data_IF_416967380164
#
_entry.id   IF_416967380164
#
_cell.length_a   1.000
_cell.length_b   1.000
_cell.length_c   1.000
_cell.angle_alpha   90.00
_cell.angle_beta   90.00
_cell.angle_gamma   90.00
#
_symmetry.space_group_name_H-M   'P 1'
#
loop_
_entity.id
_entity.type
_entity.pdbx_description
1 polymer ?
#
# COMPACT_ATOMS: atom_id res chain seq x y z
N UNK A 1 71.61 17.18 63.05
CA UNK A 1 70.66 17.98 64.13
C UNK A 1 69.34 17.45 63.33
N UNK A 2 68.72 16.64 63.61
CA UNK A 2 67.42 15.76 63.83
C UNK A 2 66.30 16.64 62.89
N UNK A 3 64.95 16.12 62.42
CA UNK A 3 64.02 16.79 62.09
C UNK A 3 63.50 16.57 60.56
N UNK A 4 62.29 15.68 60.04
CA UNK A 4 61.94 14.62 60.32
C UNK A 4 61.00 14.37 59.27
N UNK A 5 60.79 13.34 58.54
CA UNK A 5 59.99 12.85 57.25
C UNK A 5 58.94 12.85 58.18
N UNK A 6 57.33 12.81 57.62
CA UNK A 6 56.39 11.79 57.31
C UNK A 6 55.45 12.76 56.45
N UNK A 7 55.02 12.11 55.61
CA UNK A 7 53.95 12.01 54.66
C UNK A 7 52.87 12.33 54.56
N UNK A 8 52.07 13.51 54.44
CA UNK A 8 50.37 13.66 54.32
C UNK A 8 49.84 13.93 53.07
N UNK A 9 49.39 12.37 52.47
CA UNK A 9 48.82 12.17 51.24
C UNK A 9 47.53 13.04 51.59
N UNK A 10 46.69 14.03 50.45
CA UNK A 10 45.94 14.48 50.64
C UNK A 10 45.40 15.09 49.08
N UNK A 11 44.94 13.48 48.92
CA UNK A 11 43.96 14.16 47.10
C UNK A 11 44.05 15.69 46.40
N UNK A 12 44.12 14.87 45.09
CA UNK A 12 44.48 16.14 43.75
C UNK A 12 42.81 16.01 43.43
N UNK A 13 41.56 17.04 43.56
CA UNK A 13 40.70 17.14 43.06
C UNK A 13 40.37 17.15 41.65
N UNK A 14 40.03 16.59 41.08
CA UNK A 14 40.12 16.54 39.49
C UNK A 14 39.50 17.95 39.16
N UNK A 15 39.91 18.45 38.66
CA UNK A 15 39.59 19.94 37.38
C UNK A 15 38.53 19.78 37.07
N UNK A 16 37.43 20.33 37.39
CA UNK A 16 35.99 20.29 36.70
C UNK A 16 36.22 20.64 35.43
N UNK A 17 36.55 20.18 34.46
CA UNK A 17 36.00 20.71 32.52
C UNK A 17 34.92 21.18 33.17
N UNK A 18 35.59 22.89 33.14
CA UNK A 18 33.65 23.56 32.44
C UNK A 18 33.70 23.06 31.06
N UNK A 19 32.49 22.26 31.06
CA UNK A 19 31.92 22.01 29.62
C UNK A 19 31.52 23.39 29.09
N UNK A 20 31.60 23.68 27.93
CA UNK A 20 31.41 24.92 27.09
C UNK A 20 29.97 24.98 27.52
N UNK A 21 29.04 25.73 28.25
CA UNK A 21 27.65 26.49 27.83
C UNK A 21 27.51 26.52 26.43
N UNK A 22 26.87 25.54 26.16
CA UNK A 22 25.88 25.55 24.92
C UNK A 22 25.60 27.15 24.55
N UNK A 23 25.78 27.93 23.44
CA UNK A 23 25.20 29.20 23.77
C UNK A 23 23.58 29.21 23.22
N UNK A 24 23.58 29.84 24.15
CA UNK A 24 22.02 30.32 24.24
C UNK A 24 21.66 30.66 22.82
N UNK A 25 20.85 29.88 21.98
CA UNK A 25 20.63 30.37 20.83
C UNK A 25 19.36 31.44 21.12
N UNK A 26 19.63 32.35 20.31
CA UNK A 26 18.78 33.36 20.33
C UNK A 26 17.10 32.77 20.29
N UNK A 27 16.73 33.48 20.90
CA UNK A 27 14.73 32.36 20.69
C UNK A 27 15.08 33.82 20.18
N UNK A 28 13.28 33.99 19.33
CA UNK A 28 12.21 34.19 18.71
C UNK A 28 12.65 34.12 17.21
N UNK A 29 13.33 33.33 16.87
CA UNK A 29 13.22 32.90 14.79
C UNK A 29 12.41 31.88 14.92
N UNK A 30 10.94 32.22 14.44
CA UNK A 30 10.11 31.08 14.02
C UNK A 30 10.69 30.26 12.75
N UNK A 31 10.67 28.97 12.72
CA UNK A 31 11.31 27.72 11.80
C UNK A 31 11.59 28.24 10.36
N UNK A 32 12.09 28.06 9.76
CA UNK A 32 11.89 28.79 7.53
C UNK A 32 10.57 28.35 7.59
N UNK A 33 10.25 27.16 7.92
CA UNK A 33 8.73 26.32 6.83
C UNK A 33 7.97 27.36 7.45
N UNK A 34 7.90 27.43 8.48
CA UNK A 34 6.12 28.50 8.85
C UNK A 34 6.29 30.09 8.30
N UNK A 35 7.70 30.74 7.46
CA UNK A 35 7.45 31.95 7.02
C UNK A 35 7.18 31.82 5.54
N UNK A 36 7.55 30.32 4.98
CA UNK A 36 7.06 30.24 3.44
C UNK A 36 5.70 29.86 3.24
N UNK A 37 5.03 29.29 4.35
CA UNK A 37 3.42 28.26 4.58
C UNK A 37 3.04 29.68 4.52
N UNK A 38 3.23 30.74 5.51
CA UNK A 38 2.79 31.74 5.82
C UNK A 38 2.91 32.97 4.28
N UNK A 39 4.06 33.05 3.90
CA UNK A 39 3.87 33.68 2.44
C UNK A 39 3.04 33.33 1.60
N UNK A 40 2.84 31.97 1.36
CA UNK A 40 2.17 31.38 0.35
C UNK A 40 0.76 32.13 1.00
N UNK A 41 0.62 31.85 2.07
CA UNK A 41 -0.87 32.13 2.16
C UNK A 41 -1.12 33.88 2.09
N UNK A 42 -0.45 34.95 2.57
CA UNK A 42 -0.45 35.82 2.35
C UNK A 42 -0.26 36.51 0.92
N UNK A 43 0.37 35.79 -0.19
CA UNK A 43 0.73 36.27 -1.47
C UNK A 43 -0.34 35.77 -2.26
N UNK A 44 -1.09 34.26 -1.87
CA UNK A 44 -2.30 33.71 -2.78
C UNK A 44 -3.29 33.84 -2.49
N UNK A 45 -3.59 34.50 -1.08
CA UNK A 45 -5.03 34.63 -0.44
C UNK A 45 -5.80 33.23 -0.89
N UNK A 46 -5.24 32.19 -0.56
CA UNK A 46 -5.84 30.84 -0.61
C UNK A 46 -5.31 30.01 0.95
N UNK A 47 -6.20 29.03 1.34
CA UNK A 47 -6.19 28.00 2.42
C UNK A 47 -4.88 27.51 2.03
N UNK A 48 -4.32 27.04 3.29
CA UNK A 48 -2.74 26.06 3.62
C UNK A 48 -3.78 24.61 2.97
N UNK A 49 -2.78 23.86 2.25
CA UNK A 49 -2.93 22.83 1.49
C UNK A 49 -1.91 21.97 2.12
N UNK A 50 -1.93 20.31 1.91
CA UNK A 50 -1.37 19.52 2.04
C UNK A 50 -0.14 19.81 1.04
N UNK A 51 0.20 19.97 0.34
CA UNK A 51 1.25 20.20 -1.02
C UNK A 51 2.14 21.48 -0.48
N UNK A 52 1.54 22.39 0.65
CA UNK A 52 2.49 23.40 1.04
C UNK A 52 3.35 23.21 1.91
N UNK A 53 3.62 21.62 2.59
CA UNK A 53 4.20 21.46 3.50
C UNK A 53 5.28 20.50 2.50
N UNK A 54 4.91 20.58 1.30
CA UNK A 54 5.78 19.21 0.78
C UNK A 54 7.59 19.32 0.68
N UNK A 55 7.87 20.24 0.31
CA UNK A 55 9.54 20.95 0.48
C UNK A 55 10.25 20.46 2.05
N UNK A 56 9.08 20.39 2.69
CA UNK A 56 9.84 19.85 4.23
C UNK A 56 10.01 18.55 5.04
N UNK A 57 8.62 18.10 4.29
CA UNK A 57 8.65 16.70 4.23
C UNK A 57 9.77 15.60 3.79
N UNK A 58 10.56 15.81 2.92
CA UNK A 58 11.65 15.36 2.31
C UNK A 58 12.84 14.67 3.04
N UNK A 59 12.35 15.54 4.69
CA UNK A 59 13.36 15.10 5.80
C UNK A 59 13.50 13.30 6.57
N UNK A 60 12.12 12.81 5.50
CA UNK A 60 11.47 11.59 6.67
C UNK A 60 13.00 10.45 5.61
N UNK A 61 13.97 10.55 4.76
CA UNK A 61 14.71 9.86 4.23
C UNK A 61 16.11 9.14 5.03
N UNK A 62 16.18 9.68 6.21
CA UNK A 62 17.58 9.57 6.90
C UNK A 62 17.57 9.06 7.80
N UNK A 63 16.49 8.49 8.67
CA UNK A 63 16.22 7.84 9.77
C UNK A 63 16.11 6.13 9.45
N UNK A 64 16.94 5.56 8.75
CA UNK A 64 16.84 3.98 8.69
C UNK A 64 17.57 3.61 10.13
N UNK A 65 17.00 4.38 11.24
CA UNK A 65 17.32 3.41 12.75
C UNK A 65 16.16 3.51 13.91
N UNK A 66 14.92 3.85 13.35
CA UNK A 66 13.89 3.51 13.63
C UNK A 66 13.12 3.12 13.93
N UNK A 67 13.34 1.43 14.25
CA UNK A 67 12.87 1.05 15.66
C UNK A 67 13.75 1.18 16.41
N UNK A 68 12.67 1.73 17.25
CA UNK A 68 12.96 1.99 18.86
C UNK A 68 13.44 3.55 19.15
N UNK A 69 12.77 4.28 18.77
CA UNK A 69 12.76 5.84 19.93
C UNK A 69 11.13 6.14 20.07
N UNK A 70 10.33 5.13 19.85
CA UNK A 70 9.53 5.97 21.10
C UNK A 70 8.98 6.41 22.41
N UNK A 71 10.89 7.40 22.25
CA UNK A 71 11.01 7.89 23.39
C UNK A 71 11.35 9.15 22.94
N UNK A 72 10.86 9.97 22.27
CA UNK A 72 10.76 11.06 22.71
C UNK A 72 9.72 12.11 22.57
N UNK A 73 9.01 11.76 23.89
CA UNK A 73 8.05 12.55 24.42
C UNK A 73 9.24 13.99 24.63
N UNK A 74 9.32 14.85 23.78
CA UNK A 74 9.83 16.29 24.21
C UNK A 74 8.72 16.86 24.96
N UNK A 75 8.96 16.51 26.05
CA UNK A 75 7.87 17.01 27.59
C UNK A 75 6.28 18.06 27.50
N UNK A 76 5.74 17.74 27.28
CA UNK A 76 4.63 18.60 27.09
C UNK A 76 4.88 19.88 27.42
N UNK A 77 4.25 20.66 27.15
CA UNK A 77 3.52 21.64 27.84
C UNK A 77 5.25 23.67 27.96
N UNK A 78 6.03 23.65 26.59
CA UNK A 78 6.21 24.94 26.86
C UNK A 78 5.70 25.34 25.08
N UNK A 79 4.72 26.21 25.57
CA UNK A 79 4.58 27.26 24.80
C UNK A 79 5.38 28.16 24.41
N UNK A 80 6.61 27.63 23.73
CA UNK A 80 8.13 29.16 23.85
C UNK A 80 7.46 30.00 22.70
N UNK A 81 6.57 30.22 21.86
CA UNK A 81 6.41 31.36 20.79
C UNK A 81 4.63 31.57 22.20
N UNK A 82 5.16 33.04 21.83
CA UNK A 82 4.27 33.89 23.08
C UNK A 82 3.71 34.66 21.91
N UNK A 83 3.92 34.70 20.58
CA UNK A 83 3.82 35.78 19.41
C UNK A 83 1.84 35.56 19.32
N UNK A 84 2.01 37.50 18.88
CA UNK A 84 0.27 37.08 18.56
C UNK A 84 -0.74 36.39 17.51
N UNK A 85 0.74 35.34 16.88
CA UNK A 85 0.28 34.39 15.74
C UNK A 85 0.78 33.08 16.75
N UNK A 86 0.79 32.96 17.64
CA UNK A 86 1.23 31.36 18.57
C UNK A 86 0.06 30.51 18.21
N UNK A 87 -0.67 31.15 18.18
CA UNK A 87 -2.17 30.34 18.07
C UNK A 87 -2.29 29.52 16.71
N UNK A 88 -1.91 30.34 15.63
CA UNK A 88 -1.88 30.01 14.00
C UNK A 88 -0.33 29.16 13.95
N UNK A 89 0.45 29.40 14.21
CA UNK A 89 1.88 28.59 14.54
C UNK A 89 1.92 27.47 14.96
N UNK A 90 1.10 27.28 16.12
CA UNK A 90 1.24 25.99 16.80
C UNK A 90 0.02 25.04 15.68
N UNK A 91 -1.08 25.49 15.25
CA UNK A 91 -1.73 24.73 14.26
C UNK A 91 -0.72 24.30 13.15
N UNK A 92 -0.36 25.34 12.69
CA UNK A 92 0.09 24.69 11.46
C UNK A 92 1.34 23.60 11.84
N UNK A 93 2.07 23.65 12.90
CA UNK A 93 2.93 22.73 13.51
C UNK A 93 1.90 21.59 13.48
N UNK A 94 1.07 21.31 14.36
CA UNK A 94 0.04 19.87 14.20
C UNK A 94 -0.16 19.34 12.99
N UNK A 95 -0.40 20.82 12.17
CA UNK A 95 -0.84 19.95 11.02
C UNK A 95 0.21 19.55 9.75
N UNK A 96 1.30 19.97 10.28
CA UNK A 96 2.87 19.58 9.50
C UNK A 96 3.56 17.92 10.50
N UNK A 97 3.16 17.78 11.39
CA UNK A 97 3.61 16.31 12.22
C UNK A 97 2.09 15.45 12.02
N UNK A 98 0.93 15.73 11.77
CA UNK A 98 0.13 14.91 11.63
C UNK A 98 0.39 14.39 9.67
N UNK A 99 0.89 15.23 9.15
CA UNK A 99 1.23 14.92 7.78
C UNK A 99 2.84 14.07 7.86
N UNK A 100 3.50 14.28 7.97
CA UNK A 100 4.92 13.14 8.50
C UNK A 100 3.97 12.25 8.75
N UNK A 101 3.44 11.59 9.86
CA UNK A 101 2.50 10.83 10.13
C UNK A 101 2.11 9.94 9.32
N UNK A 102 0.86 10.70 8.42
CA UNK A 102 0.39 9.99 7.30
C UNK A 102 0.87 9.56 6.60
N UNK A 103 2.16 10.44 5.85
CA UNK A 103 3.04 10.32 5.09
C UNK A 103 3.77 8.43 5.35
N UNK A 104 4.38 8.82 6.35
CA UNK A 104 4.81 7.61 6.92
C UNK A 104 4.01 6.13 7.24
N UNK A 105 2.93 6.48 7.30
CA UNK A 105 1.90 5.54 7.71
C UNK A 105 1.42 5.01 5.84
N UNK A 106 1.46 5.38 5.59
CA UNK A 106 1.18 5.55 3.86
C UNK A 106 2.75 4.19 3.53
N UNK A 107 3.77 4.72 3.46
CA UNK A 107 5.11 4.49 3.37
C UNK A 107 5.36 2.99 3.73
N UNK A 108 4.78 3.04 5.03
CA UNK A 108 4.66 1.40 5.63
C UNK A 108 3.27 0.67 4.92
N UNK A 109 2.37 1.14 4.49
CA UNK A 109 1.36 0.21 3.88
C UNK A 109 1.70 -0.32 2.64
N UNK A 110 2.58 1.18 1.89
CA UNK A 110 3.43 0.47 0.49
C UNK A 110 3.71 -0.38 0.46
N UNK A 111 4.98 -0.10 1.58
CA UNK A 111 5.86 -1.74 1.61
C UNK A 111 5.50 -3.03 1.97
N UNK A 112 4.03 -2.78 3.28
CA UNK A 112 3.76 -3.79 3.17
C UNK A 112 3.07 -4.90 2.09
N UNK A 113 2.60 -3.97 1.38
CA UNK A 113 1.66 -4.30 0.28
C UNK A 113 2.39 -5.07 -0.59
N UNK A 114 3.51 -4.06 -1.24
CA UNK A 114 4.75 -4.93 -2.19
C UNK A 114 5.34 -6.24 -1.84
N UNK A 115 5.53 -5.85 -0.10
CA UNK A 115 5.89 -7.44 0.33
C UNK A 115 5.23 -8.76 -0.39
N UNK A 116 3.82 -8.44 0.42
CA UNK A 116 3.00 -9.15 0.38
C UNK A 116 2.74 -9.91 -1.70
N UNK A 117 2.55 -8.64 -2.67
CA UNK A 117 2.77 -8.69 -3.75
C UNK A 117 3.88 -10.06 -4.22
N UNK A 118 4.86 -9.75 -3.58
CA UNK A 118 6.20 -10.01 -3.58
C UNK A 118 6.15 -11.93 -3.60
N UNK A 119 5.34 -12.21 -2.10
CA UNK A 119 5.22 -13.66 -1.55
C UNK A 119 4.07 -14.24 -2.80
N UNK A 120 3.46 -13.60 -3.07
CA UNK A 120 2.17 -13.94 -4.61
C UNK A 120 3.51 -14.59 -5.51
N UNK A 121 4.04 -13.25 -6.42
CA UNK A 121 5.11 -13.74 -7.36
C UNK A 121 5.89 -14.91 -6.80
N UNK A 122 6.34 -15.14 -5.55
CA UNK A 122 7.25 -16.27 -5.29
C UNK A 122 6.43 -17.42 -5.46
N UNK A 123 5.12 -17.23 -5.21
CA UNK A 123 4.57 -18.52 -4.90
C UNK A 123 4.17 -19.12 -6.36
N UNK A 124 3.97 -18.11 -7.49
CA UNK A 124 3.49 -18.29 -8.90
C UNK A 124 4.56 -19.00 -9.26
N UNK A 125 5.41 -18.27 -8.69
CA UNK A 125 6.89 -18.63 -9.84
C UNK A 125 7.49 -19.89 -9.38
N UNK A 126 7.15 -20.26 -8.17
CA UNK A 126 6.89 -22.21 -8.05
C UNK A 126 6.42 -23.08 -8.55
N UNK A 127 5.17 -22.56 -9.01
CA UNK A 127 4.20 -22.88 -9.86
C UNK A 127 4.89 -23.23 -11.28
N UNK A 128 5.47 -21.91 -11.50
CA UNK A 128 6.34 -22.20 -12.89
C UNK A 128 7.35 -22.91 -12.87
N UNK A 129 8.13 -22.85 -11.74
CA UNK A 129 9.18 -23.98 -11.74
C UNK A 129 8.79 -25.22 -11.53
N UNK A 130 7.77 -25.14 -11.04
CA UNK A 130 7.30 -27.16 -11.03
C UNK A 130 6.77 -27.53 -12.55
N UNK A 131 5.88 -26.48 -12.97
CA UNK A 131 5.68 -26.84 -14.55
C UNK A 131 6.82 -26.86 -15.72
N UNK A 132 7.68 -26.34 -15.11
CA UNK A 132 9.13 -26.63 -16.48
C UNK A 132 9.85 -28.36 -16.00
N UNK A 133 9.70 -28.28 -14.60
CA UNK A 133 9.84 -30.07 -14.41
C UNK A 133 9.16 -30.85 -14.88
N UNK A 134 7.80 -30.47 -14.61
CA UNK A 134 6.67 -31.35 -15.05
C UNK A 134 6.99 -31.67 -16.31
N UNK A 135 7.42 -31.22 -17.34
CA UNK A 135 7.29 -30.99 -19.01
C UNK A 135 8.67 -31.64 -19.16
N UNK A 136 9.67 -31.82 -18.65
CA UNK A 136 10.72 -32.25 -18.68
C UNK A 136 10.57 -33.67 -18.33
N UNK A 137 9.43 -34.47 -17.46
CA UNK A 137 9.57 -35.70 -16.95
C UNK A 137 8.37 -35.49 -17.84
N UNK A 138 7.66 -35.23 -19.04
CA UNK A 138 6.67 -35.52 -19.80
C UNK A 138 5.36 -35.75 -18.73
N UNK A 139 5.33 -34.93 -17.44
CA UNK A 139 4.10 -34.93 -17.07
C UNK A 139 3.21 -33.74 -17.48
N UNK A 140 1.91 -34.43 -17.22
CA UNK A 140 0.84 -33.33 -18.28
C UNK A 140 -0.16 -32.48 -16.77
N UNK A 141 0.26 -31.35 -16.94
CA UNK A 141 -0.82 -30.73 -16.19
C UNK A 141 -1.76 -29.71 -16.78
N UNK A 142 -3.26 -29.68 -16.35
CA UNK A 142 -4.62 -29.77 -16.87
C UNK A 142 -4.46 -27.98 -15.90
N UNK A 143 -4.96 -27.38 -16.55
CA UNK A 143 -5.43 -26.01 -16.41
C UNK A 143 -7.28 -25.91 -15.83
N UNK A 144 -7.54 -26.85 -15.97
CA UNK A 144 -9.31 -27.22 -15.87
C UNK A 144 -10.27 -26.16 -16.46
N UNK A 145 -11.46 -26.04 -16.17
CA UNK A 145 -12.32 -25.20 -16.56
C UNK A 145 -11.94 -23.69 -16.40
N UNK A 146 -11.93 -22.46 -17.02
CA UNK A 146 -11.57 -21.29 -17.12
C UNK A 146 -12.82 -20.77 -16.78
N UNK A 147 -13.87 -21.16 -17.41
CA UNK A 147 -15.38 -20.38 -17.86
C UNK A 147 -15.87 -20.44 -16.22
N UNK A 148 -16.08 -19.04 -16.01
CA UNK A 148 -16.52 -18.03 -14.27
C UNK A 148 -15.79 -18.25 -13.88
N UNK A 149 -14.36 -18.40 -14.15
CA UNK A 149 -13.14 -18.11 -12.72
C UNK A 149 -12.42 -16.90 -12.79
N UNK A 150 -12.37 -16.36 -11.77
CA UNK A 150 -11.69 -15.01 -11.50
C UNK A 150 -10.24 -15.52 -11.19
N UNK A 151 -9.19 -14.57 -11.30
CA UNK A 151 -8.26 -14.42 -10.75
C UNK A 151 -7.43 -13.14 -10.02
N UNK A 152 -7.45 -13.11 -8.99
CA UNK A 152 -6.67 -12.29 -8.45
C UNK A 152 -5.33 -11.74 -9.21
N UNK A 153 -4.68 -10.65 -9.56
CA UNK A 153 -3.64 -10.20 -10.22
C UNK A 153 -2.59 -9.59 -9.25
N UNK A 154 -1.44 -9.98 -8.91
CA UNK A 154 -0.82 -9.33 -8.00
C UNK A 154 0.92 -8.96 -9.25
N UNK A 155 1.31 -8.03 -9.03
CA UNK A 155 2.77 -6.86 -9.63
C UNK A 155 2.91 -5.97 -8.50
N UNK A 156 4.00 -5.86 -8.18
CA UNK A 156 4.95 -5.27 -7.15
C UNK A 156 5.24 -3.82 -7.99
N UNK A 157 5.83 -4.25 -9.55
CA UNK A 157 5.93 -2.90 -9.88
C UNK A 157 4.53 -1.82 -9.99
N UNK A 158 3.71 -2.60 -9.99
CA UNK A 158 2.05 -1.76 -10.35
C UNK A 158 1.83 -1.23 -8.74
N UNK A 159 2.68 -1.75 -7.92
CA UNK A 159 1.57 -0.92 -6.38
C UNK A 159 3.13 0.41 -5.96
N UNK A 160 3.93 0.48 -7.36
CA UNK A 160 5.01 1.38 -7.51
C UNK A 160 4.05 2.76 -7.41
N UNK A 161 3.02 2.71 -8.89
CA UNK A 161 3.23 3.92 -9.70
C UNK A 161 1.15 4.15 -9.28
N UNK A 162 0.56 2.82 -8.55
CA UNK A 162 -0.73 2.98 -8.42
C UNK A 162 -0.92 2.21 -7.08
N UNK A 163 -0.23 2.79 -5.81
CA UNK A 163 -0.62 2.25 -4.77
C UNK A 163 -1.73 3.36 -4.12
N UNK A 164 -2.84 2.83 -3.35
CA UNK A 164 -3.61 3.30 -2.88
C UNK A 164 -4.34 2.25 -1.56
N UNK A 165 -5.40 2.42 -0.27
CA UNK A 165 -5.66 1.87 0.09
C UNK A 165 -7.03 2.12 -0.20
N UNK A 166 -7.67 2.46 -1.17
CA UNK A 166 -8.81 2.71 -1.50
C UNK A 166 -9.12 1.65 -2.27
N UNK A 167 -8.62 1.46 -3.35
CA UNK A 167 -8.87 0.91 -4.80
C UNK A 167 -9.24 -0.88 -4.90
N UNK A 168 -10.09 -1.61 -5.45
CA UNK A 168 -9.65 -2.99 -5.90
C UNK A 168 -8.99 -3.63 -5.87
N UNK A 169 -8.85 -5.10 -5.32
CA UNK A 169 -8.01 -5.81 -5.96
C UNK A 169 -7.71 -6.33 -7.37
N UNK A 170 -6.84 -6.15 -8.01
CA UNK A 170 -6.61 -6.34 -9.46
C UNK A 170 -6.99 -8.40 -9.74
N UNK A 171 -7.47 -8.02 -10.77
CA UNK A 171 -7.94 -9.59 -11.43
C UNK A 171 -8.18 -9.21 -12.76
N UNK A 172 -8.40 -10.43 -13.58
CA UNK A 172 -8.44 -11.22 -14.35
C UNK A 172 -9.96 -12.47 -14.29
N UNK A 173 -11.20 -11.94 -14.96
CA UNK A 173 -12.37 -12.62 -15.04
C UNK A 173 -12.64 -13.74 -16.37
N UNK A 174 -13.14 -14.84 -16.90
CA UNK A 174 -13.11 -15.03 -17.75
C UNK A 174 -14.36 -15.86 -17.74
N UNK A 175 -15.10 -15.44 -19.22
CA UNK A 175 -16.86 -15.77 -18.85
C UNK A 175 -16.81 -16.41 -20.55
N UNK A 176 -18.09 -16.64 -20.64
CA UNK A 176 -18.97 -17.01 -22.15
C UNK A 176 -19.80 -15.63 -22.23
N UNK A 177 -19.52 -15.22 -23.85
CA UNK A 177 -21.08 -14.41 -24.08
C UNK A 177 -21.80 -15.02 -24.06
N UNK A 178 -23.05 -15.30 -23.66
CA UNK A 178 -23.93 -15.91 -23.72
C UNK A 178 -24.80 -15.15 -25.43
N UNK A 179 -25.24 -15.57 -25.89
CA UNK A 179 -25.78 -15.41 -27.15
C UNK A 179 -27.60 -14.29 -27.08
N UNK A 180 -27.09 -13.20 -26.71
CA UNK A 180 -28.31 -12.05 -26.20
C UNK A 180 -29.43 -12.39 -27.72
N UNK A 181 -29.01 -12.77 -28.91
CA UNK A 181 -29.98 -13.39 -29.68
C UNK A 181 -30.72 -14.59 -29.57
N UNK A 182 -31.54 -14.67 -29.09
CA UNK A 182 -32.70 -15.57 -29.18
C UNK A 182 -33.28 -16.02 -30.24
N UNK A 183 -32.71 -16.47 -30.94
CA UNK A 183 -33.27 -17.56 -32.53
C UNK A 183 -32.40 -18.70 -31.82
N UNK A 184 -33.48 -19.64 -31.65
CA UNK A 184 -33.02 -20.89 -31.25
C UNK A 184 -32.71 -21.66 -32.32
N UNK A 185 -31.42 -21.34 -32.92
CA UNK A 185 -30.50 -22.32 -33.88
C UNK A 185 -30.02 -22.97 -32.89
N UNK A 186 -30.36 -24.46 -32.44
CA UNK A 186 -28.82 -25.77 -32.24
C UNK A 186 -27.66 -25.41 -33.35
N UNK A 187 -26.54 -24.26 -32.54
CA UNK A 187 -25.23 -24.22 -33.55
C UNK A 187 -24.91 -25.63 -33.28
N UNK A 188 -24.94 -26.32 -33.68
CA UNK A 188 -23.88 -27.61 -33.36
C UNK A 188 -22.45 -27.45 -33.45
N UNK A 189 -21.79 -27.16 -32.67
CA UNK A 189 -20.41 -27.56 -32.33
C UNK A 189 -19.43 -26.90 -33.28
N UNK A 190 -19.03 -25.74 -32.64
CA UNK A 190 -18.06 -24.60 -33.05
C UNK A 190 -17.82 -23.83 -32.08
N UNK A 191 -18.66 -22.73 -31.54
CA UNK A 191 -18.81 -21.72 -30.59
C UNK A 191 -18.87 -21.65 -28.87
N UNK A 192 -18.90 -22.60 -28.55
CA UNK A 192 -19.41 -23.41 -27.15
C UNK A 192 -17.85 -23.21 -26.78
N UNK A 193 -16.96 -23.32 -26.80
CA UNK A 193 -15.36 -23.37 -26.66
C UNK A 193 -14.74 -21.60 -26.30
N UNK A 194 -15.52 -21.15 -26.56
CA UNK A 194 -14.63 -20.09 -27.20
C UNK A 194 -14.87 -18.90 -25.69
N UNK A 195 -13.99 -18.25 -25.11
CA UNK A 195 -13.84 -17.23 -23.70
C UNK A 195 -13.78 -16.00 -24.42
N UNK A 196 -14.22 -15.35 -23.09
CA UNK A 196 -13.91 -13.50 -23.44
C UNK A 196 -13.45 -13.61 -21.77
N UNK A 197 -12.39 -12.49 -21.80
CA UNK A 197 -12.58 -12.22 -20.17
C UNK A 197 -12.28 -10.63 -20.03
N UNK A 198 -12.45 -9.96 -18.69
CA UNK A 198 -12.39 -8.94 -18.60
C UNK A 198 -10.56 -8.48 -17.53
N UNK A 199 -10.17 -7.92 -17.86
CA UNK A 199 -9.05 -7.55 -16.73
C UNK A 199 -9.24 -6.26 -16.29
N UNK A 200 -8.99 -6.22 -14.96
CA UNK A 200 -9.37 -5.44 -13.89
C UNK A 200 -7.87 -4.26 -13.37
N UNK A 201 -7.07 -3.65 -13.57
CA UNK A 201 -6.01 -3.20 -13.19
C UNK A 201 -5.72 -2.19 -11.95
N UNK A 202 -6.60 -1.07 -12.08
CA UNK A 202 -7.26 -0.12 -11.18
C UNK A 202 -8.77 0.41 -11.45
N UNK A 203 -9.31 1.56 -11.40
CA UNK A 203 -10.66 1.84 -11.39
C UNK A 203 -10.28 2.54 -12.61
N UNK A 204 -9.87 2.97 -13.42
CA UNK A 204 -9.20 3.88 -14.62
C UNK A 204 -8.68 2.45 -15.76
N UNK A 205 -7.91 1.74 -15.46
CA UNK A 205 -7.32 0.78 -16.35
C UNK A 205 -7.98 -0.62 -16.39
N UNK A 206 -8.74 -1.02 -17.17
CA UNK A 206 -9.71 -1.91 -17.65
C UNK A 206 -10.08 -1.91 -19.08
N UNK A 207 -9.97 -3.93 -19.77
CA UNK A 207 -10.26 -4.07 -20.82
C UNK A 207 -11.16 -5.31 -20.82
N UNK A 208 -11.78 -5.71 -21.84
CA UNK A 208 -12.01 -6.49 -22.45
C UNK A 208 -11.07 -7.35 -23.47
N UNK A 209 -11.31 -8.39 -23.34
CA UNK A 209 -11.05 -9.26 -24.40
C UNK A 209 -11.22 -10.76 -24.98
N UNK A 210 -10.86 -11.24 -25.87
CA UNK A 210 -11.49 -12.46 -26.66
C UNK A 210 -11.95 -12.01 -28.29
N UNK A 211 -12.63 -13.59 -28.80
CA UNK A 211 -12.37 -14.53 -28.93
C UNK A 211 -10.98 -15.23 -28.24
N UNK A 212 -11.24 -16.35 -27.23
CA UNK A 212 -10.00 -17.32 -27.41
C UNK A 212 -10.28 -18.48 -27.00
N UNK A 213 -9.31 -19.57 -27.61
CA UNK A 213 -9.30 -21.22 -27.16
C UNK A 213 -8.71 -21.45 -25.92
N UNK A 214 -9.21 -21.33 -24.78
CA UNK A 214 -8.36 -21.68 -23.38
C UNK A 214 -7.68 -22.78 -24.03
N UNK A 215 -6.45 -22.96 -23.09
CA UNK A 215 -5.42 -24.40 -23.44
C UNK A 215 -6.30 -25.38 -22.48
N UNK A 216 -6.00 -26.50 -22.93
CA UNK A 216 -6.47 -27.67 -21.95
C UNK A 216 -5.68 -28.04 -21.02
N UNK A 217 -3.91 -27.62 -21.65
CA UNK A 217 -2.64 -28.36 -20.45
C UNK A 217 -2.06 -27.03 -20.25
N UNK A 218 -1.54 -27.09 -19.19
CA UNK A 218 -0.83 -25.91 -19.08
C UNK A 218 0.24 -25.85 -19.74
N UNK A 219 1.30 -24.78 -20.24
CA UNK A 219 2.43 -25.00 -20.94
C UNK A 219 3.06 -23.77 -20.48
N UNK A 220 4.13 -24.01 -21.06
CA UNK A 220 5.14 -22.68 -21.26
C UNK A 220 4.62 -21.64 -22.46
N UNK A 221 4.09 -22.13 -23.41
CA UNK A 221 3.26 -21.14 -24.21
C UNK A 221 2.28 -20.03 -23.93
N UNK A 222 2.51 -18.93 -24.46
CA UNK A 222 2.11 -17.92 -24.36
C UNK A 222 0.77 -17.91 -24.94
N UNK A 223 -0.10 -17.62 -24.58
CA UNK A 223 -1.66 -17.25 -25.29
C UNK A 223 -1.71 -15.68 -25.56
N UNK A 224 -1.77 -15.39 -26.98
CA UNK A 224 -1.83 -14.01 -27.12
C UNK A 224 -3.46 -13.73 -27.69
N UNK A 225 -3.89 -13.00 -26.96
CA UNK A 225 -5.34 -12.34 -27.02
C UNK A 225 -4.92 -10.89 -27.58
N UNK A 226 -6.33 -10.37 -27.80
CA UNK A 226 -6.29 -8.61 -28.58
C UNK A 226 -7.52 -8.26 -27.51
N UNK A 227 -7.33 -7.34 -26.79
CA UNK A 227 -8.39 -6.18 -26.41
C UNK A 227 -9.36 -6.40 -27.58
N UNK A 228 -10.46 -6.07 -26.99
CA UNK A 228 -12.09 -6.20 -27.95
C UNK A 228 -11.64 -4.85 -29.16
N UNK A 229 -11.00 -3.90 -28.63
CA UNK A 229 -11.04 -3.03 -29.58
C UNK A 229 -9.90 -2.47 -30.06
N UNK A 230 -9.12 -4.01 -29.81
CA UNK A 230 -7.79 -4.18 -30.83
C UNK A 230 -6.44 -3.39 -30.67
N UNK A 231 -6.48 -2.65 -29.54
CA UNK A 231 -5.92 -1.68 -29.42
C UNK A 231 -4.37 -2.30 -28.16
N UNK A 232 -4.62 -2.95 -27.91
CA UNK A 232 -4.07 -3.40 -26.53
C UNK A 232 -3.45 -5.09 -26.78
N UNK A 233 -2.31 -5.31 -27.05
CA UNK A 233 -1.92 -7.20 -26.94
C UNK A 233 -1.91 -7.59 -25.28
N UNK A 234 -2.34 -8.41 -24.75
CA UNK A 234 -2.24 -9.39 -23.82
C UNK A 234 -1.83 -10.87 -24.09
N UNK A 235 -0.80 -11.22 -22.98
CA UNK A 235 -0.17 -12.16 -22.86
C UNK A 235 -0.34 -13.15 -22.18
N UNK A 236 -0.89 -14.22 -22.15
CA UNK A 236 -1.37 -15.41 -20.87
C UNK A 236 -0.80 -16.52 -21.01
N UNK A 237 -0.35 -17.30 -19.90
CA UNK A 237 0.24 -17.88 -19.92
C UNK A 237 0.13 -18.67 -18.39
N UNK A 238 -0.50 -19.88 -18.66
CA UNK A 238 -1.38 -20.58 -17.53
C UNK A 238 -0.56 -21.64 -17.40
N UNK A 239 -0.58 -21.43 -15.63
CA UNK A 239 0.54 -22.47 -14.73
C UNK A 239 -0.28 -23.64 -14.05
N UNK A 240 -1.46 -24.30 -14.61
CA UNK A 240 -1.87 -25.48 -13.87
C UNK A 240 -3.46 -24.85 -13.34
N UNK A 241 -3.99 -25.55 -12.91
CA UNK A 241 -5.47 -24.73 -12.24
C UNK A 241 -5.77 -23.35 -11.73
N UNK A 242 -5.01 -23.37 -10.85
CA UNK A 242 -4.67 -21.83 -9.64
C UNK A 242 -3.82 -20.85 -9.85
N UNK A 243 -3.16 -20.71 -10.75
CA UNK A 243 -2.02 -20.43 -11.64
C UNK A 243 -2.36 -19.57 -13.01
N UNK A 244 -2.05 -18.34 -13.46
CA UNK A 244 -1.62 -17.96 -14.73
C UNK A 244 -0.33 -16.27 -14.77
N UNK A 245 0.17 -16.41 -15.33
CA UNK A 245 0.75 -14.94 -15.77
C UNK A 245 0.09 -14.11 -16.84
N UNK A 246 0.17 -13.16 -16.76
CA UNK A 246 -0.21 -11.63 -17.46
C UNK A 246 0.71 -10.95 -17.93
N UNK A 247 0.47 -10.89 -18.71
CA UNK A 247 1.64 -9.13 -19.91
C UNK A 247 1.14 -8.53 -20.39
N UNK A 248 1.32 -7.39 -19.54
CA UNK A 248 0.57 -6.23 -20.71
C UNK A 248 1.54 -4.72 -20.81
N UNK A 249 1.06 -3.79 -21.34
CA UNK A 249 2.16 -2.91 -21.99
C UNK A 249 1.84 -1.94 -20.94
N UNK A 250 2.83 -1.24 -20.82
CA UNK A 250 3.07 0.41 -19.88
C UNK A 250 1.91 0.88 -20.24
N UNK A 251 1.06 1.56 -21.99
CA UNK A 251 0.39 2.23 -22.50
C UNK A 251 -1.32 1.51 -21.49
N UNK A 252 -0.88 0.18 -21.66
CA UNK A 252 -2.31 -0.66 -21.12
C UNK A 252 -3.14 0.13 -19.79
N UNK A 253 -1.54 -0.15 -19.01
CA UNK A 253 -1.44 0.11 -17.44
C UNK A 253 -2.35 1.60 -17.01
N UNK A 254 -1.32 2.29 -18.18
CA UNK A 254 -1.53 4.04 -17.58
C UNK A 254 -2.37 4.32 -18.39
N UNK A 255 -3.36 3.82 -19.19
CA UNK A 255 -4.64 4.40 -19.88
C UNK A 255 -5.63 4.68 -18.93
N UNK A 256 -5.70 6.14 -19.22
CA UNK A 256 -7.05 7.13 -18.40
C UNK A 256 -8.25 7.35 -19.53
N UNK A 257 -9.27 6.91 -19.99
CA UNK A 257 -10.27 7.21 -20.84
C UNK A 257 -11.18 8.49 -20.69
N UNK A 258 -10.82 8.46 -19.28
CA UNK A 258 -11.71 10.04 -18.84
C UNK A 258 -11.05 11.33 -18.91
N UNK A 259 -9.46 11.06 -19.01
CA UNK A 259 -9.01 12.30 -18.84
C UNK A 259 -8.91 12.89 -20.70
N UNK A 260 -9.09 14.22 -20.88
CA UNK A 260 -9.06 15.02 -21.47
C UNK A 260 -7.47 15.45 -22.44
N UNK A 261 -6.63 14.64 -21.84
CA UNK A 261 -4.87 15.01 -22.50
C UNK A 261 -4.31 13.61 -21.76
N UNK A 262 -3.98 12.57 -22.48
CA UNK A 262 -3.05 11.74 -22.25
C UNK A 262 -1.54 12.32 -21.26
N UNK A 263 -1.61 11.37 -20.34
CA UNK A 263 -0.27 11.84 -19.62
C UNK A 263 0.73 11.19 -19.76
N UNK A 264 1.95 11.21 -19.93
CA UNK A 264 2.95 10.64 -21.13
C UNK A 264 3.39 9.21 -19.21
N UNK A 265 2.94 8.21 -19.58
CA UNK A 265 3.99 7.37 -18.23
C UNK A 265 4.51 7.63 -17.62
N UNK A 266 4.81 7.77 -16.31
CA UNK A 266 6.67 7.46 -15.76
C UNK A 266 7.34 7.11 -17.00
N UNK A 267 8.58 8.09 -17.00
CA UNK A 267 9.66 6.92 -18.00
C UNK A 267 10.59 5.76 -17.37
N UNK A 268 10.28 5.74 -16.10
CA UNK A 268 10.79 4.94 -15.02
C UNK A 268 10.05 3.86 -14.93
N UNK A 269 8.99 3.64 -15.42
CA UNK A 269 7.77 2.81 -15.32
C UNK A 269 8.12 1.55 -16.15
N UNK A 270 8.06 0.13 -16.20
CA UNK A 270 8.73 -0.92 -16.72
C UNK A 270 7.72 -0.64 -18.42
N UNK A 271 7.95 -0.84 -19.71
CA UNK A 271 7.32 -0.97 -20.77
C UNK A 271 6.29 -1.97 -21.02
N UNK A 272 6.39 -3.08 -19.95
CA UNK A 272 6.12 -4.38 -20.11
C UNK A 272 5.47 -4.59 -18.23
N UNK A 273 4.58 -4.71 -17.80
CA UNK A 273 4.06 -5.12 -16.54
C UNK A 273 3.64 -6.86 -16.13
N UNK A 274 4.31 -7.94 -16.13
CA UNK A 274 3.93 -8.87 -15.62
C UNK A 274 3.53 -9.35 -13.88
N UNK A 275 1.95 -9.91 -14.50
CA UNK A 275 0.98 -9.75 -13.40
C UNK A 275 0.87 -11.32 -13.41
N UNK A 276 1.00 -12.07 -11.79
CA UNK A 276 0.86 -13.19 -11.24
C UNK A 276 -0.73 -13.26 -10.91
N UNK A 277 -1.07 -14.58 -11.46
CA UNK A 277 -2.66 -14.55 -11.48
C UNK A 277 -2.78 -15.64 -10.25
N UNK A 278 -3.65 -15.48 -9.18
CA UNK A 278 -3.75 -16.36 -7.92
C UNK A 278 -5.70 -17.20 -8.36
N UNK A 279 -5.58 -18.24 -8.03
CA UNK A 279 -7.73 -18.61 -8.65
C UNK A 279 -8.38 -17.93 -6.90
N UNK A 280 -9.38 -17.11 -7.15
CA UNK A 280 -10.12 -16.68 -6.27
C UNK A 280 -10.83 -18.04 -5.74
N UNK A 281 -10.82 -18.11 -4.66
CA UNK A 281 -11.50 -18.72 -3.38
C UNK A 281 -12.94 -17.78 -3.15
N UNK A 282 -13.70 -17.97 -3.97
CA UNK A 282 -15.37 -17.65 -3.78
C UNK A 282 -15.85 -17.68 -2.73
N UNK A 283 -15.54 -19.36 -2.06
CA UNK A 283 -16.40 -20.00 -0.58
C UNK A 283 -15.54 -18.93 0.32
N UNK A 284 -14.02 -18.84 0.08
CA UNK A 284 -13.24 -18.34 1.65
C UNK A 284 -13.47 -17.13 1.62
N UNK A 285 -13.66 -16.15 0.67
CA UNK A 285 -14.29 -14.77 0.33
C UNK A 285 -15.82 -14.52 1.01
N UNK A 286 -16.73 -15.39 0.75
CA UNK A 286 -17.69 -15.20 1.26
C UNK A 286 -18.05 -15.49 2.63
N UNK A 287 -17.41 -16.68 3.24
CA UNK A 287 -16.73 -16.88 4.62
C UNK A 287 -16.56 -15.30 5.25
N UNK A 288 -15.48 -15.13 4.90
CA UNK A 288 -14.43 -14.56 5.24
C UNK A 288 -15.41 -13.08 5.15
N UNK A 289 -16.26 -12.60 4.30
CA UNK A 289 -17.22 -11.76 4.48
C UNK A 289 -18.63 -11.78 5.50
N UNK A 290 -18.47 -12.74 5.61
CA UNK A 290 -19.86 -13.80 6.69
C UNK A 290 -19.46 -13.48 8.25
N UNK A 291 -17.79 -13.68 8.47
CA UNK A 291 -17.52 -13.66 9.70
C UNK A 291 -17.47 -12.32 9.84
N UNK A 292 -17.21 -11.27 9.29
CA UNK A 292 -16.57 -10.32 9.21
C UNK A 292 -17.94 -9.06 9.47
N UNK A 293 -18.98 -9.26 8.89
CA UNK A 293 -20.28 -9.08 9.13
C UNK A 293 -20.72 -9.50 10.54
N UNK A 294 -20.58 -10.81 11.22
CA UNK A 294 -20.80 -11.35 12.20
C UNK A 294 -20.06 -10.79 13.42
N UNK A 295 -18.65 -10.19 12.81
CA UNK A 295 -18.11 -9.62 14.05
C UNK A 295 -18.24 -7.93 14.34
N UNK A 296 -18.58 -7.64 12.98
CA UNK A 296 -19.13 -5.68 13.34
C UNK A 296 -20.64 -5.74 14.15
N UNK A 297 -21.72 -6.94 13.72
CA UNK A 297 -22.87 -7.43 14.81
C UNK A 297 -22.41 -7.87 15.78
N UNK A 298 -21.45 -8.08 16.21
CA UNK A 298 -21.40 -8.35 18.10
C UNK A 298 -21.60 -7.44 18.50
N UNK A 299 -22.36 -6.91 19.00
CA UNK A 299 -22.66 -5.68 19.93
C UNK A 299 -20.87 -5.63 20.94
N UNK A 300 -20.48 -4.85 20.91
CA UNK A 300 -19.39 -4.09 22.06
C UNK A 300 -19.61 -5.26 23.47
N UNK A 301 -18.75 -5.98 23.67
CA UNK A 301 -19.02 -6.38 25.21
C UNK A 301 -19.13 -5.58 26.20
N UNK A 302 -19.91 -5.67 27.02
CA UNK A 302 -20.19 -4.51 28.09
C UNK A 302 -18.91 -4.06 28.64
N UNK A 303 -18.10 -4.49 28.78
CA UNK A 303 -16.67 -3.93 29.23
C UNK A 303 -15.63 -3.17 28.76
N UNK A 304 -16.48 -3.19 27.34
CA UNK A 304 -15.31 -2.87 26.19
C UNK A 304 -16.01 -1.47 25.71
N UNK A 305 -16.91 -0.95 26.00
CA UNK A 305 -17.64 0.65 25.19
C UNK A 305 -16.70 1.66 26.34
N UNK A 306 -16.14 2.71 25.03
CA UNK A 306 -15.51 3.86 25.15
C UNK A 306 -16.32 4.81 26.93
N UNK A 307 -17.75 4.06 26.91
CA UNK A 307 -18.46 4.74 28.04
C UNK A 307 -17.96 4.36 29.08
N UNK A 308 -17.24 2.96 29.38
CA UNK A 308 -17.34 1.73 30.30
C UNK A 308 -15.55 2.56 30.59
N UNK A 309 -14.64 2.54 29.51
CA UNK A 309 -13.20 2.76 30.10
C UNK A 309 -12.54 4.42 30.17
N UNK A 310 -13.47 5.33 29.78
CA UNK A 310 -12.95 6.33 29.63
C UNK A 310 -14.10 7.58 29.94
N UNK A 311 -15.12 7.49 30.28
CA UNK A 311 -16.61 8.08 30.28
C UNK A 311 -16.21 8.46 32.22
N UNK A 312 -16.23 10.08 32.64
CA UNK A 312 -16.61 10.30 33.98
C UNK A 312 -17.69 9.76 34.71
N UNK A 313 -18.54 9.05 34.57
CA UNK A 313 -19.19 8.38 34.52
C UNK A 313 -19.27 6.89 35.20
N UNK A 314 -18.60 6.56 34.62
CA UNK A 314 -18.03 5.02 34.36
C UNK A 314 -17.77 4.29 35.87
N UNK A 315 -17.46 4.97 36.20
CA UNK A 315 -16.61 4.47 37.43
C UNK A 315 -17.75 3.49 38.78
N UNK A 316 -19.09 3.73 38.63
CA UNK A 316 -19.63 3.54 39.78
C UNK A 316 -20.25 2.01 39.76
N UNK A 317 -19.88 1.15 38.67
CA UNK A 317 -20.62 -0.14 38.16
C UNK A 317 -19.37 -1.35 38.93
N UNK A 318 -18.17 -0.54 40.02
CA UNK A 318 -17.15 -1.85 40.42
C UNK A 318 -17.18 -1.92 41.87
N UNK A 319 -18.24 -0.89 42.63
CA UNK A 319 -18.37 -1.34 43.72
C UNK A 319 -19.40 -1.20 45.04
N UNK A 320 -20.23 -2.72 43.56
CA UNK A 320 -21.62 -3.64 44.15
C UNK A 320 -21.24 -5.09 44.85
N UNK A 321 -19.81 -5.70 44.35
CA UNK A 321 -19.71 -6.76 45.09
C UNK A 321 -18.61 -6.64 45.95
N UNK A 322 -19.05 -6.19 47.13
CA UNK A 322 -17.95 -6.41 48.61
C UNK A 322 -18.86 -7.29 49.69
#
# INVERSE_FOLDING_TARGET
MDILHKPTSQRSRPLRVEKPRRAHRDNHSLPTWYYRIQSTIFKEDRDVTFADFDEDLSELEEDKTAESSEDDDEDCSERSHDGSDASWYYELKDMREELKRERLRERKKKIQQREYERVKEEEVGAASMALEKAEGEHRIITVGPLANQSFELFCGDHVEYFFSDLFPTKRIDFYYLDDMNGSGQEKLGSEADVLYGDVYLNAEANCNFGPFRPPTRASQNVVKVKSCDGKYDLHLKFIGKGYLKLRVSREMVFMNPYRASPTDPPSAAPEVFEFVGVLRDLEKERADRQKRLAKARRSPSPRESWFELNHPMGWWNQSRQS
#
